data_IF_484097570956
#
_entry.id   IF_484097570956
#
_cell.length_a   1.000
_cell.length_b   1.000
_cell.length_c   1.000
_cell.angle_alpha   90.00
_cell.angle_beta   90.00
_cell.angle_gamma   90.00
#
_symmetry.space_group_name_H-M   'P 1'
#
loop_
_entity.id
_entity.type
_entity.pdbx_description
1 polymer ?
#
# COMPACT_ATOMS: atom_id res chain seq x y z
N UNK A 1 -27.82 14.29 78.83
CA UNK A 1 -28.49 15.38 77.30
C UNK A 1 -26.85 14.92 76.61
N UNK A 2 -26.84 13.99 75.72
CA UNK A 2 -25.28 13.39 75.56
C UNK A 2 -25.67 14.49 73.62
N UNK A 3 -24.66 15.32 73.38
CA UNK A 3 -25.11 15.67 71.79
C UNK A 3 -24.08 15.07 71.02
N UNK A 4 -24.40 14.14 70.11
CA UNK A 4 -22.89 13.58 69.32
C UNK A 4 -23.22 14.42 67.94
N UNK A 5 -21.52 15.11 67.73
CA UNK A 5 -21.33 16.00 66.74
C UNK A 5 -21.05 14.71 65.30
N UNK A 6 -21.92 14.95 64.27
CA UNK A 6 -21.19 13.84 63.41
C UNK A 6 -20.46 14.79 62.36
N UNK A 7 -19.24 14.41 61.43
CA UNK A 7 -18.02 15.14 61.61
C UNK A 7 -18.36 14.10 59.70
N UNK A 8 -18.72 15.32 58.95
CA UNK A 8 -18.96 14.88 57.75
C UNK A 8 -17.34 15.18 56.78
N UNK A 9 -16.70 13.50 56.31
CA UNK A 9 -15.68 14.07 55.29
C UNK A 9 -16.40 14.27 54.20
N UNK A 10 -15.88 15.19 53.48
CA UNK A 10 -16.21 15.53 52.05
C UNK A 10 -14.67 14.62 51.16
N UNK A 11 -14.79 13.67 50.55
CA UNK A 11 -14.06 12.88 49.69
C UNK A 11 -14.09 14.11 48.33
N UNK A 12 -12.47 14.42 47.95
CA UNK A 12 -12.30 15.34 47.01
C UNK A 12 -11.89 14.31 45.80
N UNK A 13 -12.53 14.26 45.26
CA UNK A 13 -11.93 12.62 43.72
C UNK A 13 -10.98 13.67 42.69
N UNK A 14 -10.02 13.49 42.82
CA UNK A 14 -8.61 13.61 41.85
C UNK A 14 -9.13 13.14 40.71
N UNK A 15 -9.84 13.76 39.65
CA UNK A 15 -9.74 13.25 38.43
C UNK A 15 -8.42 12.61 37.72
N UNK A 16 -7.94 12.43 37.56
CA UNK A 16 -6.50 12.12 36.85
C UNK A 16 -6.77 11.86 35.39
N UNK A 17 -6.63 13.27 34.88
CA UNK A 17 -6.77 13.27 32.45
C UNK A 17 -5.79 12.31 32.35
N UNK A 18 -6.10 10.94 32.11
CA UNK A 18 -5.04 10.46 31.18
C UNK A 18 -4.78 10.83 29.64
N UNK A 19 -3.54 11.51 29.84
CA UNK A 19 -3.11 12.15 28.13
C UNK A 19 -2.81 11.11 27.49
N UNK A 20 -3.61 10.28 26.54
CA UNK A 20 -2.40 9.16 25.78
C UNK A 20 -1.84 10.04 24.65
N UNK A 21 -0.09 9.66 25.05
CA UNK A 21 0.69 9.81 24.32
C UNK A 21 0.20 9.84 23.01
N UNK A 22 1.01 11.25 21.90
CA UNK A 22 0.52 10.51 20.39
C UNK A 22 1.29 9.77 19.95
N UNK A 23 0.86 8.74 19.11
CA UNK A 23 1.27 7.87 18.23
C UNK A 23 2.87 8.24 17.82
N UNK A 24 3.98 7.75 18.00
CA UNK A 24 5.18 7.56 17.90
C UNK A 24 5.20 7.62 16.29
N UNK A 25 5.95 8.89 15.78
CA UNK A 25 6.20 9.15 14.53
C UNK A 25 6.94 7.83 13.56
N UNK A 26 6.54 7.30 12.59
CA UNK A 26 6.76 6.29 12.12
C UNK A 26 8.38 6.91 11.79
N UNK A 27 9.58 5.86 12.05
CA UNK A 27 11.00 6.15 11.61
C UNK A 27 11.03 6.34 9.95
N UNK A 28 11.91 7.33 9.53
CA UNK A 28 11.98 7.54 7.84
C UNK A 28 12.56 5.80 7.38
N UNK A 29 11.90 5.75 6.47
CA UNK A 29 12.14 5.01 5.66
C UNK A 29 13.77 4.62 5.59
N UNK A 30 14.56 3.36 5.76
CA UNK A 30 15.66 3.09 5.23
C UNK A 30 16.03 2.97 4.08
N UNK A 31 17.17 3.94 3.65
CA UNK A 31 17.11 4.13 1.87
C UNK A 31 17.62 2.86 1.18
N UNK A 32 17.15 2.16 0.52
CA UNK A 32 17.16 0.86 -0.26
C UNK A 32 18.41 1.15 -0.50
N UNK A 33 19.14 -0.30 -0.76
CA UNK A 33 20.34 -0.85 -1.67
C UNK A 33 20.35 -0.94 -3.27
N UNK A 34 19.92 -1.34 -3.88
CA UNK A 34 19.27 -1.45 -5.18
C UNK A 34 19.16 0.25 -5.66
N UNK A 35 19.70 0.01 -7.25
CA UNK A 35 19.70 0.73 -8.09
C UNK A 35 18.48 0.83 -9.23
N UNK A 36 18.37 -0.49 -9.71
CA UNK A 36 17.26 -0.85 -10.32
C UNK A 36 16.28 -1.98 -10.01
N UNK A 37 15.01 -1.93 -10.91
CA UNK A 37 14.21 -3.13 -10.73
C UNK A 37 12.90 -3.30 -11.59
N UNK A 38 12.82 -4.35 -11.82
CA UNK A 38 12.05 -4.65 -13.02
C UNK A 38 10.46 -5.49 -12.35
N UNK A 39 9.42 -5.17 -12.74
CA UNK A 39 8.22 -5.80 -12.34
C UNK A 39 7.75 -6.02 -14.29
N UNK A 40 7.75 -7.44 -14.14
CA UNK A 40 7.10 -8.02 -15.63
C UNK A 40 5.64 -8.76 -15.45
N UNK A 41 4.89 -8.00 -15.75
CA UNK A 41 3.08 -8.03 -15.32
C UNK A 41 2.92 -9.26 -15.66
N UNK A 42 2.17 -10.75 -15.85
CA UNK A 42 1.17 -11.70 -16.45
C UNK A 42 0.10 -11.22 -16.05
N UNK A 43 -0.52 -11.56 -17.43
CA UNK A 43 -2.03 -11.91 -17.04
C UNK A 43 -2.50 -12.94 -15.74
N UNK A 44 -3.68 -12.62 -15.28
CA UNK A 44 -3.95 -13.35 -13.85
C UNK A 44 -5.44 -13.37 -14.16
N UNK A 45 -6.14 -14.10 -13.72
CA UNK A 45 -8.02 -14.36 -13.66
C UNK A 45 -8.10 -14.89 -14.98
N UNK A 46 -7.83 -15.06 -16.26
CA UNK A 46 -8.25 -15.20 -17.45
C UNK A 46 -7.73 -14.18 -18.06
N UNK A 47 -7.83 -12.63 -17.53
CA UNK A 47 -7.29 -11.81 -18.66
C UNK A 47 -5.99 -12.05 -19.89
N UNK A 48 -6.09 -10.31 -20.41
CA UNK A 48 -4.53 -10.93 -21.46
C UNK A 48 -3.87 -9.38 -20.79
N UNK A 49 -4.08 -9.01 -19.64
CA UNK A 49 -3.48 -8.03 -19.08
C UNK A 49 -1.98 -7.67 -19.00
N UNK A 50 -1.19 -7.05 -19.30
CA UNK A 50 0.76 -7.57 -19.16
C UNK A 50 1.27 -6.63 -19.30
N UNK A 51 2.00 -6.20 -18.77
CA UNK A 51 3.18 -5.31 -18.97
C UNK A 51 4.45 -5.29 -18.59
N UNK A 52 5.42 -4.09 -18.17
CA UNK A 52 6.88 -3.96 -17.72
C UNK A 52 7.28 -2.79 -17.03
N UNK A 53 7.17 -3.28 -15.91
CA UNK A 53 7.72 -1.62 -15.33
C UNK A 53 8.78 -1.89 -14.47
N UNK A 54 9.81 -0.23 -14.57
CA UNK A 54 10.85 -0.13 -14.21
C UNK A 54 10.75 0.45 -12.86
N UNK A 55 11.37 0.35 -12.00
CA UNK A 55 11.36 1.18 -10.48
C UNK A 55 12.96 1.69 -10.31
N UNK A 56 12.98 2.69 -9.76
CA UNK A 56 14.02 3.13 -9.53
C UNK A 56 13.94 4.02 -8.15
N UNK A 57 14.71 3.78 -7.49
CA UNK A 57 15.06 4.80 -5.72
C UNK A 57 15.17 6.15 -6.35
N UNK A 58 13.88 6.92 -5.68
CA UNK A 58 14.22 8.24 -5.82
C UNK A 58 13.76 9.40 -4.48
N UNK A 59 14.18 9.78 -3.99
CA UNK A 59 13.66 11.13 -3.45
C UNK A 59 12.55 11.09 -2.03
N UNK A 60 13.50 9.40 -1.77
CA UNK A 60 12.71 8.91 -0.18
C UNK A 60 11.67 8.49 -0.36
N UNK A 61 11.41 7.89 -1.66
CA UNK A 61 10.81 6.38 -2.40
C UNK A 61 11.23 6.03 -3.45
N UNK A 62 10.60 5.43 -4.32
CA UNK A 62 10.48 4.55 -5.62
C UNK A 62 9.79 5.44 -6.49
N UNK A 63 10.22 5.42 -7.58
CA UNK A 63 9.31 5.71 -8.78
C UNK A 63 9.35 4.47 -9.72
N UNK A 64 8.19 4.71 -10.67
CA UNK A 64 7.08 3.40 -11.55
C UNK A 64 7.16 3.60 -12.31
N UNK A 65 7.96 3.28 -13.59
CA UNK A 65 7.34 3.95 -14.84
C UNK A 65 7.51 2.67 -15.60
N UNK A 66 6.24 2.70 -16.74
CA UNK A 66 6.29 1.86 -17.69
C UNK A 66 4.89 1.26 -18.22
N UNK A 67 4.64 0.66 -19.01
CA UNK A 67 3.06 0.85 -19.73
C UNK A 67 2.89 -0.96 -19.08
N UNK A 68 1.23 -0.60 -19.37
CA UNK A 68 -0.05 -2.12 -18.96
C UNK A 68 -0.77 -2.14 -19.98
N UNK A 69 -0.50 -3.06 -21.28
CA UNK A 69 -1.42 -3.17 -22.46
C UNK A 69 -2.63 -4.36 -21.92
N UNK A 70 -3.88 -4.46 -22.89
CA UNK A 70 -4.51 -5.70 -22.91
C UNK A 70 -5.42 -5.30 -21.77
N UNK A 71 -6.24 -3.81 -21.73
CA UNK A 71 -6.92 -3.23 -20.41
C UNK A 71 -8.29 -2.33 -21.14
N UNK A 72 -9.43 -2.36 -20.97
CA UNK A 72 -10.17 -1.81 -21.64
C UNK A 72 -9.92 -0.53 -21.73
N UNK A 73 -10.03 -0.23 -23.35
CA UNK A 73 -9.98 1.31 -23.91
C UNK A 73 -10.68 2.79 -22.64
N UNK A 74 -9.90 3.23 -21.69
CA UNK A 74 -10.55 4.60 -21.14
C UNK A 74 -10.93 3.92 -19.84
N UNK A 75 -10.62 2.42 -19.21
CA UNK A 75 -10.57 2.08 -17.83
C UNK A 75 -10.40 2.08 -16.87
N UNK A 76 -10.48 2.45 -15.45
CA UNK A 76 -9.48 2.59 -14.68
C UNK A 76 -9.74 1.40 -13.68
N UNK A 77 -8.38 1.43 -12.96
CA UNK A 77 -7.79 0.37 -12.58
C UNK A 77 -7.04 0.37 -10.80
N UNK A 78 -7.14 -0.60 -9.94
CA UNK A 78 -6.54 -0.42 -8.86
C UNK A 78 -5.15 -0.50 -9.37
N UNK A 79 -4.42 -0.05 -8.63
CA UNK A 79 -2.81 -0.32 -8.95
C UNK A 79 -1.67 -0.43 -7.44
N UNK A 80 -1.35 -1.83 -7.21
CA UNK A 80 -1.00 -1.73 -5.60
C UNK A 80 0.16 -2.65 -5.63
N UNK A 81 0.72 -2.38 -4.82
CA UNK A 81 1.87 -3.35 -4.24
C UNK A 81 1.48 -4.28 -3.22
N UNK A 82 1.58 -5.76 -3.15
CA UNK A 82 1.24 -6.77 -2.65
C UNK A 82 2.34 -7.25 -1.30
N UNK A 83 1.78 -7.43 -0.40
CA UNK A 83 2.99 -8.03 0.45
C UNK A 83 4.29 -9.40 0.02
N UNK A 84 3.32 -10.44 -0.75
CA UNK A 84 4.38 -10.96 -1.26
C UNK A 84 4.70 -11.32 -2.55
N UNK A 85 5.96 -11.75 -3.28
CA UNK A 85 5.74 -11.70 -4.58
C UNK A 85 6.15 -13.32 -5.00
N UNK A 86 5.11 -13.38 -4.89
CA UNK A 86 4.26 -14.71 -5.11
C UNK A 86 2.98 -14.35 -6.27
N UNK A 87 3.34 -14.62 -7.58
CA UNK A 87 2.42 -14.06 -8.44
C UNK A 87 1.94 -15.70 -8.88
N UNK A 88 1.95 -17.28 -8.44
CA UNK A 88 1.98 -18.48 -8.94
C UNK A 88 0.85 -19.06 -8.93
N UNK A 89 -0.11 -18.42 -8.02
CA UNK A 89 -1.94 -18.81 -8.31
C UNK A 89 -2.40 -18.29 -9.44
N UNK A 90 -3.42 -18.54 -10.08
CA UNK A 90 -3.92 -18.02 -11.18
C UNK A 90 -4.73 -17.19 -11.41
N UNK A 91 -5.26 -16.51 -10.21
CA UNK A 91 -6.03 -15.69 -9.36
C UNK A 91 -5.05 -14.40 -8.88
N UNK A 92 -3.57 -14.70 -8.76
CA UNK A 92 -2.75 -13.84 -8.13
C UNK A 92 -3.54 -14.18 -6.72
N UNK A 93 -4.17 -14.73 -6.20
CA UNK A 93 -4.14 -14.75 -4.59
C UNK A 93 -2.93 -15.10 -3.93
N UNK A 94 -1.99 -15.67 -4.26
CA UNK A 94 -0.63 -16.28 -3.71
C UNK A 94 0.31 -14.52 -3.32
N UNK A 95 -0.03 -13.80 -3.87
CA UNK A 95 0.88 -12.24 -3.56
C UNK A 95 0.18 -11.73 -2.43
N UNK A 96 -1.35 -12.18 -1.49
CA UNK A 96 -1.21 -11.59 -0.38
C UNK A 96 -1.99 -10.49 -0.39
N UNK A 97 -2.30 -9.89 0.48
CA UNK A 97 -2.92 -8.47 1.06
C UNK A 97 -1.78 -7.36 0.26
N UNK A 98 -2.04 -5.74 0.64
CA UNK A 98 -1.42 -4.90 0.13
C UNK A 98 -0.63 -4.57 1.14
N UNK A 99 0.89 -4.55 0.67
CA UNK A 99 1.81 -4.30 1.37
C UNK A 99 1.95 -2.72 2.58
N UNK A 100 1.58 -3.71 3.79
CA UNK A 100 1.34 -2.65 4.84
C UNK A 100 2.27 -3.46 6.05
N UNK A 101 3.07 -2.30 6.05
CA UNK A 101 3.92 -3.09 7.42
C UNK A 101 3.88 -2.21 8.50
N UNK A 102 3.07 -1.08 8.20
CA UNK A 102 2.63 -0.43 9.70
C UNK A 102 1.21 -0.82 10.29
N UNK A 103 0.64 -1.51 9.56
CA UNK A 103 -0.90 -2.16 10.01
C UNK A 103 -1.51 -0.61 9.66
N UNK A 104 -1.55 0.30 9.11
CA UNK A 104 -2.29 1.12 8.54
C UNK A 104 -3.78 0.79 7.85
N UNK A 105 -4.73 1.45 8.06
CA UNK A 105 -6.28 1.09 7.15
C UNK A 105 -5.69 1.41 5.61
N UNK A 106 -6.78 0.80 4.37
CA UNK A 106 -6.59 1.19 3.30
C UNK A 106 -7.00 2.61 3.20
N UNK A 107 -6.19 3.59 1.60
CA UNK A 107 -6.33 4.69 1.92
C UNK A 107 -5.78 5.05 0.48
N UNK A 108 -6.29 6.26 0.20
CA UNK A 108 -5.74 6.99 -1.18
C UNK A 108 -3.81 7.29 -0.56
N UNK A 109 -3.24 6.97 -1.69
CA UNK A 109 -1.89 7.15 -1.70
C UNK A 109 -1.81 8.70 -1.51
N UNK A 110 -0.81 9.15 -0.46
CA UNK A 110 -0.06 10.53 -0.12
C UNK A 110 -0.95 11.12 1.33
N UNK A 111 -1.81 10.04 0.98
CA UNK A 111 -3.35 11.19 2.27
C UNK A 111 -3.66 9.73 3.41
N UNK A 112 -2.87 10.36 4.63
CA UNK A 112 -2.79 9.56 5.60
C UNK A 112 -4.36 9.26 6.60
N UNK A 113 -5.02 7.95 6.80
CA UNK A 113 -4.20 6.38 6.67
C UNK A 113 -4.17 6.12 4.84
N UNK A 114 -3.10 5.55 4.95
CA UNK A 114 -3.20 4.19 3.70
C UNK A 114 -2.04 3.35 3.75
N UNK A 115 -2.02 2.23 3.10
CA UNK A 115 -0.98 1.11 3.13
C UNK A 115 0.31 1.53 2.40
N UNK A 116 1.50 1.49 2.38
CA UNK A 116 2.84 1.54 1.65
C UNK A 116 2.54 0.97 0.51
N UNK A 117 2.15 -0.14 0.22
CA UNK A 117 1.49 -0.48 -1.35
C UNK A 117 0.35 0.21 -1.81
N UNK A 118 -0.24 1.23 -0.94
CA UNK A 118 -1.57 1.84 -1.71
C UNK A 118 -0.86 2.86 -3.29
N UNK A 119 -1.50 2.81 -4.34
CA UNK A 119 -0.69 3.39 -5.19
C UNK A 119 -2.48 4.24 -5.96
N UNK A 120 -2.20 5.54 -6.23
CA UNK A 120 -3.31 5.84 -7.38
C UNK A 120 -3.45 5.25 -8.41
N UNK A 121 -4.78 4.83 -8.71
CA UNK A 121 -5.64 4.37 -10.24
C UNK A 121 -4.56 4.49 -10.97
N UNK A 122 -4.49 3.70 -11.61
CA UNK A 122 -4.01 3.69 -13.32
C UNK A 122 -5.57 3.73 -14.55
N UNK A 123 -5.28 4.85 -15.57
CA UNK A 123 -6.29 4.80 -16.25
C UNK A 123 -5.84 4.28 -17.35
N UNK A 124 -6.22 3.30 -18.81
CA UNK A 124 -6.35 3.23 -20.24
C UNK A 124 -6.90 4.20 -21.15
N UNK A 125 -5.45 4.61 -22.06
CA UNK A 125 -5.70 4.75 -22.80
C UNK A 125 -6.73 4.66 -24.13
N UNK A 126 -6.96 5.48 -25.03
CA UNK A 126 -7.70 4.81 -26.49
C UNK A 126 -7.41 3.49 -27.33
N UNK A 127 -6.24 3.21 -26.63
CA UNK A 127 -5.40 1.86 -27.30
C UNK A 127 -5.47 1.04 -26.00
N UNK A 128 -6.03 0.86 -24.97
CA UNK A 128 -6.16 0.19 -23.88
C UNK A 128 -5.05 -0.09 -23.29
N UNK A 129 -3.67 0.76 -23.20
CA UNK A 129 -2.81 0.93 -22.47
C UNK A 129 -2.66 1.89 -21.20
N UNK A 130 -1.90 1.91 -19.98
CA UNK A 130 -2.44 2.52 -19.30
C UNK A 130 -0.70 2.83 -19.25
N UNK A 131 0.27 4.06 -19.33
CA UNK A 131 1.08 4.59 -18.91
C UNK A 131 1.74 5.21 -17.82
N UNK A 132 2.23 4.19 -16.92
CA UNK A 132 2.34 4.95 -15.35
C UNK A 132 3.69 5.16 -15.25
N UNK A 133 3.64 6.48 -14.56
CA UNK A 133 4.45 7.04 -14.33
C UNK A 133 4.12 7.97 -12.79
N UNK A 134 4.77 7.29 -11.90
CA UNK A 134 4.11 7.44 -10.48
C UNK A 134 5.60 7.84 -9.43
N UNK A 135 5.53 7.91 -8.45
CA UNK A 135 6.35 8.05 -7.53
C UNK A 135 5.58 8.25 -6.34
N UNK A 136 6.26 7.01 -5.55
CA UNK A 136 5.80 5.85 -4.43
C UNK A 136 6.47 6.48 -2.98
N UNK A 137 6.10 7.33 -1.90
CA UNK A 137 6.84 7.72 -1.18
C UNK A 137 6.95 6.90 0.07
N UNK A 138 7.88 6.66 0.89
CA UNK A 138 7.95 6.09 2.34
C UNK A 138 8.44 4.50 1.97
N UNK A 139 8.58 4.20 0.66
CA UNK A 139 8.95 2.56 0.33
C UNK A 139 10.53 2.81 0.41
N UNK A 140 10.87 1.79 0.41
CA UNK A 140 12.84 1.59 -0.81
C UNK A 140 12.60 0.39 -1.47
N UNK A 141 13.89 0.27 -1.80
CA UNK A 141 13.90 -0.31 -3.32
C UNK A 141 15.29 -1.45 -2.41
N UNK A 142 15.62 -2.31 -2.25
CA UNK A 142 16.61 -3.33 -1.33
C UNK A 142 16.99 -2.70 -0.15
N UNK A 143 17.87 -3.97 0.33
CA UNK A 143 18.30 -3.69 1.91
C UNK A 143 17.55 -3.98 2.95
N UNK A 144 16.53 -4.87 2.72
CA UNK A 144 15.48 -5.57 3.73
C UNK A 144 14.78 -5.27 5.13
N UNK A 145 14.60 -3.51 4.79
CA UNK A 145 14.07 -3.00 5.54
C UNK A 145 12.50 -3.02 5.64
N UNK A 146 11.83 -2.58 6.34
CA UNK A 146 10.04 -2.95 6.88
C UNK A 146 9.63 -2.57 5.86
N UNK A 147 10.05 -1.65 5.16
CA UNK A 147 8.94 -0.84 3.97
C UNK A 147 9.82 -0.98 2.51
N UNK A 148 10.80 -2.40 1.99
CA UNK A 148 11.43 -2.82 1.18
C UNK A 148 10.39 -3.32 0.63
N UNK A 149 10.23 -2.77 -0.98
CA UNK A 149 9.46 -3.60 -1.96
C UNK A 149 10.06 -4.65 -2.51
N UNK A 150 11.27 -4.79 -2.30
CA UNK A 150 12.14 -6.04 -3.70
C UNK A 150 11.74 -7.33 -3.14
N UNK A 151 11.46 -8.00 -3.62
CA UNK A 151 11.00 -9.49 -4.23
C UNK A 151 9.40 -9.58 -3.34
N UNK A 152 8.72 -7.85 -3.58
CA UNK A 152 7.11 -8.14 -3.14
C UNK A 152 6.35 -7.94 -4.82
N UNK A 153 5.07 -7.77 -4.65
CA UNK A 153 4.38 -8.37 -6.32
C UNK A 153 3.36 -6.53 -6.22
N UNK A 154 3.54 -6.19 -7.83
CA UNK A 154 2.65 -5.28 -8.03
C UNK A 154 1.38 -6.15 -8.62
N UNK A 155 0.45 -5.87 -8.45
CA UNK A 155 -0.80 -6.01 -8.86
C UNK A 155 -1.50 -5.73 -9.42
N UNK A 156 -2.46 -5.50 -10.90
CA UNK A 156 -3.40 -4.33 -10.96
C UNK A 156 -4.86 -5.40 -10.75
N UNK A 157 -5.82 -4.49 -10.88
CA UNK A 157 -7.10 -4.73 -10.22
C UNK A 157 -8.44 -4.81 -11.81
N UNK A 158 -9.44 -5.56 -11.92
CA UNK A 158 -10.18 -5.24 -12.74
C UNK A 158 -11.46 -4.45 -12.50
N UNK A 159 -11.61 -3.38 -11.47
CA UNK A 159 -12.14 -2.15 -11.36
C UNK A 159 -10.83 -1.38 -10.54
N UNK A 160 -11.79 0.00 -10.31
CA UNK A 160 -11.00 1.16 -9.72
C UNK A 160 -10.98 0.81 -8.64
N UNK A 161 -10.32 1.57 -7.71
CA UNK A 161 -9.83 1.49 -6.10
C UNK A 161 -10.84 2.49 -5.75
N UNK A 162 -11.49 2.74 -5.21
CA UNK A 162 -12.47 3.60 -3.97
C UNK A 162 -12.09 4.38 -3.24
N UNK A 163 -10.89 3.88 -2.41
CA UNK A 163 -9.92 5.14 -1.59
C UNK A 163 -10.40 4.60 -0.13
N UNK A 164 -11.40 4.13 0.09
CA UNK A 164 -12.15 3.89 1.05
C UNK A 164 -12.77 2.70 1.62
N UNK A 165 -12.78 1.66 0.81
CA UNK A 165 -13.35 0.31 1.09
C UNK A 165 -12.35 -0.36 1.63
N UNK A 166 -12.70 -1.28 3.26
CA UNK A 166 -11.81 -1.81 3.57
C UNK A 166 -11.24 -3.19 3.58
N UNK A 167 -10.60 -4.09 2.88
CA UNK A 167 -9.44 -3.81 3.19
C UNK A 167 -8.36 -3.34 1.70
N UNK A 168 -9.04 -3.10 0.90
CA UNK A 168 -8.17 -2.88 -0.21
C UNK A 168 -8.65 -2.08 -1.74
N UNK A 169 -10.37 -1.38 -1.35
CA UNK A 169 -10.36 -0.63 -2.09
C UNK A 169 -12.15 -0.59 -3.09
N UNK A 170 -12.05 -2.19 -2.82
CA UNK A 170 -13.95 -2.77 -4.10
C UNK A 170 -12.90 -2.97 -5.17
N UNK A 171 -11.57 -3.46 -5.32
CA UNK A 171 -10.98 -3.53 -6.73
C UNK A 171 -11.35 -4.10 -8.07
N UNK A 172 -11.69 -5.39 -6.96
CA UNK A 172 -12.04 -6.15 -7.63
C UNK A 172 -10.88 -7.60 -7.66
N UNK A 173 -11.07 -8.69 -9.11
CA UNK A 173 -10.34 -9.48 -9.18
C UNK A 173 -9.13 -8.70 -9.29
N UNK A 174 -7.73 -9.90 -9.44
CA UNK A 174 -6.59 -9.36 -9.73
C UNK A 174 -6.15 -10.06 -11.13
N UNK A 175 -6.03 -8.73 -12.15
CA UNK A 175 -6.09 -9.08 -13.68
C UNK A 175 -4.68 -9.60 -14.02
N UNK A 176 -3.71 -8.58 -13.71
CA UNK A 176 -1.84 -8.64 -13.71
C UNK A 176 -1.62 -8.86 -12.15
N UNK A 177 -0.02 -9.35 -12.62
CA UNK A 177 0.69 -9.78 -11.39
C UNK A 177 1.61 -9.88 -11.81
N UNK A 178 3.32 -9.27 -10.89
CA UNK A 178 4.49 -8.94 -11.42
C UNK A 178 5.71 -9.05 -10.31
N UNK A 179 6.28 -9.85 -10.03
CA UNK A 179 7.08 -9.70 -8.78
C UNK A 179 8.15 -8.18 -9.66
N UNK A 180 8.36 -7.58 -8.03
CA UNK A 180 9.72 -7.31 -8.22
C UNK A 180 11.25 -7.57 -7.90
N UNK A 181 11.51 -7.43 -8.86
CA UNK A 181 13.26 -7.88 -8.57
C UNK A 181 14.12 -7.55 -9.15
N UNK A 182 15.06 -7.30 -8.81
CA UNK A 182 16.46 -6.33 -8.54
C UNK A 182 17.15 -6.75 -10.32
N UNK A 183 17.60 -5.99 -10.41
CA UNK A 183 18.73 -5.63 -11.72
C UNK A 183 20.02 -5.45 -11.80
N UNK A 184 20.54 -4.94 -10.83
CA UNK A 184 21.58 -4.15 -10.50
C UNK A 184 22.86 -5.18 -11.11
#
# INVERSE_FOLDING_TARGET
>A
MRIAMMAACTAVGLAACSTTPPPAATPPAAPGTAHNAVANLAAASGSLVSGKLALMPMGGGVHIAGDIGGLAPGSTHGFHIHEKGDCSAADASSAGGHFNPTASAHGRADVPPHHAGDIDNIVADASGVAHVNTHVVGIALGGGGANDVAGRAIVVHAAADDYTSQPSGNAGARIACGVITIID
#
